data_IF_787944944674
#
_entry.id   IF_787944944674
#
_cell.length_a   1.000
_cell.length_b   1.000
_cell.length_c   1.000
_cell.angle_alpha   90.00
_cell.angle_beta   90.00
_cell.angle_gamma   90.00
#
_symmetry.space_group_name_H-M   'P 1'
#
loop_
_entity.id
_entity.type
_entity.pdbx_description
1 polymer ?
#
# COMPACT_ATOMS: atom_id res chain seq x y z
N UNK A 1 56.11 -15.10 51.32
CA UNK A 1 54.71 -15.94 50.05
C UNK A 1 54.07 -14.85 49.94
N UNK A 2 54.48 -14.00 48.77
CA UNK A 2 53.16 -13.31 48.07
C UNK A 2 52.13 -14.39 47.06
N UNK A 3 51.05 -15.15 47.57
CA UNK A 3 50.29 -15.69 46.74
C UNK A 3 49.92 -14.90 45.29
N UNK A 4 49.39 -15.51 44.14
CA UNK A 4 49.06 -15.39 42.92
C UNK A 4 47.95 -14.44 43.00
N UNK A 5 47.80 -13.36 42.73
CA UNK A 5 46.61 -12.34 42.52
C UNK A 5 45.61 -12.98 41.75
N UNK A 6 44.77 -13.11 42.49
CA UNK A 6 43.36 -13.71 41.73
C UNK A 6 43.45 -12.79 40.19
N UNK A 7 42.99 -13.81 39.09
CA UNK A 7 42.80 -13.35 37.86
C UNK A 7 41.54 -12.78 37.80
N UNK A 8 41.25 -10.99 37.38
CA UNK A 8 39.78 -11.11 37.71
C UNK A 8 39.27 -11.34 36.28
N UNK A 9 38.24 -11.38 37.09
CA UNK A 9 37.08 -12.01 36.29
C UNK A 9 36.82 -11.56 35.17
N UNK A 10 36.89 -11.93 34.35
CA UNK A 10 36.87 -11.34 32.83
C UNK A 10 35.38 -10.68 32.45
N UNK A 11 34.86 -9.37 32.26
CA UNK A 11 33.55 -9.36 31.63
C UNK A 11 32.61 -10.51 31.21
N UNK A 12 31.65 -10.99 31.85
CA UNK A 12 31.11 -11.88 31.27
C UNK A 12 30.04 -11.62 30.15
N UNK A 13 31.27 -11.36 28.91
CA UNK A 13 30.33 -11.24 28.05
C UNK A 13 29.46 -12.36 27.47
N UNK A 14 27.91 -11.85 26.93
CA UNK A 14 26.91 -13.10 26.93
C UNK A 14 26.82 -13.84 25.36
N UNK A 15 28.88 -13.62 24.95
CA UNK A 15 28.59 -14.02 23.20
C UNK A 15 29.20 -15.55 23.94
N UNK A 16 28.64 -16.25 23.15
CA UNK A 16 29.16 -17.75 23.30
C UNK A 16 30.20 -17.38 22.39
N UNK A 17 31.80 -18.36 22.60
CA UNK A 17 32.99 -18.96 21.57
C UNK A 17 31.97 -18.86 20.08
N UNK A 18 31.25 -20.19 19.90
CA UNK A 18 30.86 -20.11 18.54
C UNK A 18 30.57 -19.37 17.85
N UNK A 19 29.68 -17.87 18.58
CA UNK A 19 29.27 -16.43 18.11
C UNK A 19 29.97 -15.78 17.39
N UNK A 20 31.34 -15.94 18.09
CA UNK A 20 32.70 -14.81 17.98
C UNK A 20 33.24 -15.98 16.82
N UNK A 21 33.54 -17.00 16.26
CA UNK A 21 34.45 -17.92 15.52
C UNK A 21 33.17 -17.45 14.29
N UNK A 22 31.91 -17.71 14.03
CA UNK A 22 30.79 -17.20 13.35
C UNK A 22 30.96 -15.41 12.69
N UNK A 23 31.03 -15.10 13.67
CA UNK A 23 31.25 -13.55 13.60
C UNK A 23 33.00 -13.08 12.87
N UNK A 24 33.53 -13.83 13.35
CA UNK A 24 35.20 -14.13 12.85
C UNK A 24 34.88 -14.05 11.48
N UNK A 25 33.98 -15.27 11.08
CA UNK A 25 34.27 -15.44 9.78
C UNK A 25 33.69 -14.76 8.62
N UNK A 26 32.42 -14.28 9.30
CA UNK A 26 31.49 -13.31 8.47
C UNK A 26 32.62 -11.77 8.20
N UNK A 27 32.99 -11.05 9.59
CA UNK A 27 33.93 -10.34 9.21
C UNK A 27 35.20 -10.03 8.08
N UNK A 28 35.58 -11.24 7.88
CA UNK A 28 36.55 -11.48 6.82
C UNK A 28 35.97 -11.68 5.99
N UNK A 29 34.87 -12.47 5.91
CA UNK A 29 34.30 -12.59 4.53
C UNK A 29 33.78 -11.48 3.61
N UNK A 30 33.18 -10.21 4.72
CA UNK A 30 33.14 -9.10 4.42
C UNK A 30 34.33 -8.01 3.50
N UNK A 31 35.08 -8.21 3.78
CA UNK A 31 36.55 -7.88 3.88
C UNK A 31 36.37 -6.86 4.97
N UNK A 32 36.35 -6.82 6.15
CA UNK A 32 36.23 -5.86 7.29
C UNK A 32 37.68 -6.24 8.17
N UNK A 33 37.78 -5.35 8.97
CA UNK A 33 39.28 -5.31 9.94
C UNK A 33 38.84 -6.15 10.77
N UNK A 34 39.61 -7.32 11.34
CA UNK A 34 39.60 -8.25 12.62
C UNK A 34 39.48 -8.02 14.33
N UNK A 35 39.84 -6.75 13.74
CA UNK A 35 40.38 -5.89 15.15
C UNK A 35 39.14 -6.50 16.58
N UNK A 36 39.41 -6.26 17.63
CA UNK A 36 38.54 -7.18 18.68
C UNK A 36 37.41 -6.43 18.70
N UNK A 37 37.15 -5.52 18.84
CA UNK A 37 36.19 -4.28 18.56
C UNK A 37 34.82 -4.45 17.89
N UNK A 38 35.32 -4.91 16.87
CA UNK A 38 34.52 -4.71 15.50
C UNK A 38 33.99 -6.40 15.46
N UNK A 39 34.82 -6.99 15.53
CA UNK A 39 34.22 -8.61 16.02
C UNK A 39 33.07 -8.92 17.00
N UNK A 40 33.41 -7.73 18.48
CA UNK A 40 32.34 -8.14 19.22
C UNK A 40 31.71 -7.13 18.53
N UNK A 41 31.48 -6.14 18.05
CA UNK A 41 29.83 -5.69 17.37
C UNK A 41 29.59 -6.33 16.85
N UNK A 42 30.13 -7.23 15.06
CA UNK A 42 29.24 -7.80 14.37
C UNK A 42 29.16 -9.04 14.83
N UNK A 43 29.61 -9.46 16.47
CA UNK A 43 28.85 -10.82 16.99
C UNK A 43 27.68 -10.22 17.18
N UNK A 44 27.37 -9.67 18.12
CA UNK A 44 26.26 -8.47 18.86
C UNK A 44 25.55 -8.11 17.52
N UNK A 45 25.83 -7.64 16.28
CA UNK A 45 24.50 -7.18 15.72
C UNK A 45 23.81 -9.00 14.97
N UNK A 46 24.84 -9.77 14.58
CA UNK A 46 24.52 -10.98 14.30
C UNK A 46 23.44 -11.49 15.31
N UNK A 47 23.90 -11.39 16.27
CA UNK A 47 22.29 -11.91 17.59
C UNK A 47 21.65 -11.55 17.38
N UNK A 48 21.40 -10.38 16.90
CA UNK A 48 20.28 -9.19 17.29
C UNK A 48 19.69 -9.77 15.88
N UNK A 49 20.23 -10.25 14.61
CA UNK A 49 19.57 -10.55 13.54
C UNK A 49 18.76 -12.22 13.53
N UNK A 50 19.63 -13.17 13.92
CA UNK A 50 19.20 -14.21 14.55
C UNK A 50 17.90 -14.39 15.41
N UNK A 51 18.09 -13.60 16.78
CA UNK A 51 16.62 -13.28 17.71
C UNK A 51 15.42 -12.75 17.01
N UNK A 52 16.04 -11.95 15.72
CA UNK A 52 14.62 -11.46 14.84
C UNK A 52 14.19 -12.49 14.56
N UNK A 53 14.93 -13.57 13.61
CA UNK A 53 14.56 -14.72 12.70
C UNK A 53 14.03 -15.91 13.56
N UNK A 54 14.29 -16.13 14.70
CA UNK A 54 14.07 -17.04 15.31
C UNK A 54 12.69 -16.31 15.82
N UNK A 55 12.02 -15.79 16.00
CA UNK A 55 11.12 -14.69 16.80
C UNK A 55 9.99 -14.43 15.55
N UNK A 56 10.07 -14.67 14.39
CA UNK A 56 9.67 -14.58 13.13
C UNK A 56 9.55 -13.47 12.43
N UNK A 57 10.21 -12.43 12.64
CA UNK A 57 10.30 -11.16 12.10
C UNK A 57 10.92 -11.17 11.00
N UNK A 58 10.40 -12.29 9.49
CA UNK A 58 11.02 -12.23 8.27
C UNK A 58 11.08 -11.14 7.61
N UNK A 59 9.80 -10.57 7.60
CA UNK A 59 9.66 -9.33 6.38
C UNK A 59 10.40 -7.82 6.75
N UNK A 60 10.31 -7.96 8.60
CA UNK A 60 11.41 -7.00 8.75
C UNK A 60 13.10 -7.25 8.40
N UNK A 61 13.35 -8.63 8.43
CA UNK A 61 14.84 -8.67 7.55
C UNK A 61 15.21 -8.73 6.27
N UNK A 62 14.00 -8.99 5.34
CA UNK A 62 13.75 -8.94 4.09
C UNK A 62 13.50 -6.94 4.01
N UNK A 63 13.09 -6.39 3.74
CA UNK A 63 12.80 -4.68 3.77
C UNK A 63 13.32 -4.05 4.28
N UNK A 64 14.55 -4.54 5.03
CA UNK A 64 15.93 -3.42 5.80
C UNK A 64 16.12 -2.65 4.77
N UNK A 65 16.23 -1.29 4.99
CA UNK A 65 17.36 -0.23 4.34
C UNK A 65 18.40 -0.54 5.06
N UNK A 66 19.49 0.97 3.42
CA UNK A 66 21.37 0.93 4.53
C UNK A 66 20.88 1.13 6.06
N UNK A 67 19.96 3.06 6.13
CA UNK A 67 19.95 3.97 7.37
C UNK A 67 19.54 2.57 8.35
N UNK A 68 18.42 1.71 8.13
CA UNK A 68 17.82 0.67 9.17
C UNK A 68 19.30 -0.54 9.44
N UNK A 69 19.81 -1.08 8.52
CA UNK A 69 21.51 -1.43 9.00
C UNK A 69 21.73 -0.84 9.68
N UNK A 70 22.32 0.54 9.30
CA UNK A 70 23.59 1.31 10.00
C UNK A 70 23.03 1.93 11.26
N UNK A 71 21.64 1.99 11.47
CA UNK A 71 21.26 2.20 13.06
C UNK A 71 21.69 0.92 13.76
N UNK A 72 20.50 0.07 13.33
CA UNK A 72 20.59 -1.44 14.32
C UNK A 72 22.48 -1.78 14.45
N UNK A 73 22.98 -2.20 13.73
CA UNK A 73 24.64 -2.54 14.23
C UNK A 73 25.19 -1.50 14.90
N UNK A 74 24.52 0.02 15.10
CA UNK A 74 24.85 0.71 16.34
C UNK A 74 24.55 0.49 18.07
N UNK A 75 22.85 0.13 17.82
CA UNK A 75 22.43 -0.30 18.77
C UNK A 75 21.37 -1.54 18.72
N UNK A 76 22.22 -2.73 18.99
CA UNK A 76 22.42 -4.16 19.01
C UNK A 76 21.36 -4.87 19.68
N UNK A 77 20.91 -3.56 21.11
CA UNK A 77 19.95 -4.28 22.51
C UNK A 77 18.55 -4.00 22.22
N UNK A 78 18.23 -3.34 21.21
CA UNK A 78 16.58 -2.64 20.53
C UNK A 78 15.79 -3.85 20.32
N UNK A 79 15.92 -5.02 20.31
CA UNK A 79 15.11 -6.29 20.12
C UNK A 79 13.67 -6.03 20.20
N UNK A 80 13.12 -5.71 21.81
CA UNK A 80 11.71 -5.68 21.79
C UNK A 80 11.04 -4.25 20.84
N UNK A 81 11.73 -3.67 20.67
CA UNK A 81 11.65 -2.30 19.80
C UNK A 81 11.19 -2.70 18.49
N UNK A 82 12.15 -3.77 18.08
CA UNK A 82 11.84 -3.84 16.54
C UNK A 82 11.25 -5.25 16.89
N UNK A 83 10.66 -6.19 17.72
CA UNK A 83 9.48 -6.85 17.70
C UNK A 83 7.96 -5.96 17.55
N UNK A 84 7.98 -5.21 18.49
CA UNK A 84 7.07 -4.27 18.37
C UNK A 84 6.81 -3.68 16.89
N UNK A 85 7.79 -3.34 16.11
CA UNK A 85 7.36 -2.51 14.66
C UNK A 85 7.33 -3.99 14.12
N UNK A 86 7.89 -5.02 14.13
CA UNK A 86 7.08 -5.74 12.90
C UNK A 86 6.16 -6.18 13.48
N UNK A 87 5.46 -6.26 14.41
CA UNK A 87 3.88 -6.45 14.87
C UNK A 87 3.09 -5.34 14.01
N UNK A 88 3.63 -4.18 13.90
CA UNK A 88 2.54 -3.61 13.34
C UNK A 88 2.71 -3.22 11.78
N UNK A 89 4.24 -3.51 10.91
CA UNK A 89 4.54 -3.36 9.61
C UNK A 89 4.33 -5.01 9.30
N UNK A 90 4.32 -5.94 9.78
CA UNK A 90 4.67 -7.35 9.47
C UNK A 90 3.20 -7.61 8.24
N UNK A 91 2.01 -7.58 8.58
CA UNK A 91 1.06 -7.70 7.80
C UNK A 91 0.85 -6.74 6.43
N UNK A 92 0.99 -5.12 6.83
CA UNK A 92 1.41 -4.25 5.57
C UNK A 92 2.55 -4.72 4.28
N UNK A 93 3.74 -5.20 4.80
CA UNK A 93 4.45 -5.05 4.41
C UNK A 93 4.59 -6.65 3.23
N UNK A 94 4.45 -7.71 4.05
CA UNK A 94 3.35 -8.87 3.65
C UNK A 94 2.16 -8.47 1.97
N UNK A 95 1.51 -7.89 2.17
CA UNK A 95 0.56 -7.01 1.42
C UNK A 95 1.59 -6.64 0.08
N UNK A 96 1.87 -5.68 0.20
CA UNK A 96 3.32 -5.03 -0.50
C UNK A 96 3.84 -5.69 -1.10
N UNK A 97 4.39 -6.67 -0.39
CA UNK A 97 5.50 -7.80 -1.32
C UNK A 97 4.23 -8.74 -2.61
N UNK A 98 3.26 -9.00 -1.81
CA UNK A 98 2.21 -9.92 -2.72
C UNK A 98 1.85 -9.03 -4.06
N UNK A 99 1.72 -7.87 -3.61
CA UNK A 99 0.77 -7.10 -4.74
C UNK A 99 2.40 -6.20 -6.08
N UNK A 100 3.61 -6.50 -5.54
CA UNK A 100 4.54 -5.94 -6.13
C UNK A 100 4.94 -7.14 -6.83
N UNK A 101 4.65 -8.01 -6.71
CA UNK A 101 4.56 -9.52 -7.36
C UNK A 101 3.65 -9.58 -8.52
N UNK A 102 2.80 -9.44 -7.88
CA UNK A 102 0.94 -9.11 -9.56
C UNK A 102 1.39 -8.36 -9.96
N UNK A 103 2.10 -7.04 -9.72
CA UNK A 103 1.97 -5.90 -10.68
C UNK A 103 3.04 -5.99 -11.72
N UNK A 104 4.42 -6.95 -11.59
CA UNK A 104 5.49 -7.73 -11.99
C UNK A 104 4.81 -8.70 -12.48
N UNK A 105 4.34 -9.29 -12.19
CA UNK A 105 3.54 -10.41 -13.26
C UNK A 105 2.36 -9.94 -14.15
N UNK A 106 1.98 -8.91 -14.30
CA UNK A 106 1.15 -7.73 -15.05
C UNK A 106 -0.15 -8.04 -14.58
N UNK A 107 -0.67 -8.36 -13.30
CA UNK A 107 -2.11 -8.37 -13.01
C UNK A 107 -1.87 -7.24 -11.84
N UNK A 108 -2.74 -6.39 -12.51
CA UNK A 108 -2.78 -4.66 -11.86
C UNK A 108 -4.34 -4.89 -11.28
N UNK A 109 -5.03 -5.97 -11.27
CA UNK A 109 -6.52 -5.83 -10.51
C UNK A 109 -6.91 -5.86 -9.14
N UNK A 110 -5.67 -6.07 -8.19
CA UNK A 110 -5.57 -5.93 -6.71
C UNK A 110 -6.01 -7.28 -6.06
N UNK A 111 -6.99 -8.16 -6.61
CA UNK A 111 -7.09 -9.09 -6.55
C UNK A 111 -6.50 -9.75 -5.37
N UNK A 112 -5.25 -10.29 -5.54
CA UNK A 112 -4.22 -10.86 -4.52
C UNK A 112 -4.26 -9.96 -3.11
N UNK A 113 -4.32 -8.95 -3.29
CA UNK A 113 -4.41 -7.97 -1.90
C UNK A 113 -6.43 -8.76 -0.65
N UNK A 114 -7.45 -8.80 -1.63
CA UNK A 114 -8.13 -9.43 -1.07
C UNK A 114 -8.43 -10.30 -0.84
N UNK A 115 -7.12 -11.69 -1.72
CA UNK A 115 -7.64 -13.24 -1.46
C UNK A 115 -7.29 -13.17 0.18
N UNK A 116 -6.34 -12.33 0.58
CA UNK A 116 -5.74 -12.94 1.72
C UNK A 116 -7.25 -12.21 3.30
N UNK A 117 -7.33 -13.43 3.92
CA UNK A 117 -8.70 -13.83 4.37
C UNK A 117 -8.67 -12.87 5.55
N UNK A 118 -7.48 -11.88 6.48
CA UNK A 118 -7.61 -11.54 7.30
C UNK A 118 -8.59 -10.08 6.45
N UNK A 119 -8.40 -9.48 5.24
CA UNK A 119 -8.92 -8.62 4.44
C UNK A 119 -10.50 -8.88 4.56
N UNK A 120 -10.65 -10.52 3.71
CA UNK A 120 -11.77 -10.47 3.47
C UNK A 120 -13.01 -10.44 3.87
N UNK A 121 -12.96 -11.18 5.11
CA UNK A 121 -13.52 -11.49 6.75
C UNK A 121 -14.22 -9.70 6.91
N UNK A 122 -13.63 -8.92 6.53
CA UNK A 122 -13.27 -7.21 6.84
C UNK A 122 -14.04 -6.96 6.02
N UNK A 123 -13.89 -6.90 4.84
CA UNK A 123 -14.58 -5.91 3.93
C UNK A 123 -15.90 -6.84 3.41
N UNK A 124 -16.53 -7.62 4.00
CA UNK A 124 -17.59 -8.91 4.06
C UNK A 124 -18.59 -8.43 2.58
N UNK A 125 -17.45 -8.59 1.60
CA UNK A 125 -17.81 -8.23 0.02
C UNK A 125 -18.00 -10.08 -0.10
N UNK A 126 -18.71 -10.34 -0.82
CA UNK A 126 -19.46 -11.44 -1.26
C UNK A 126 -18.69 -11.70 -2.95
N UNK A 127 -18.09 -10.91 -3.19
CA UNK A 127 -18.21 -10.44 -4.99
C UNK A 127 -16.53 -10.33 -5.08
N UNK A 128 -15.67 -10.89 -4.50
CA UNK A 128 -14.18 -11.19 -5.11
C UNK A 128 -13.63 -11.50 -6.65
N UNK A 129 -14.24 -12.19 -6.86
CA UNK A 129 -14.46 -12.21 -8.43
C UNK A 129 -14.52 -11.20 -9.12
N UNK A 130 -15.51 -10.40 -9.05
CA UNK A 130 -15.77 -8.94 -9.50
C UNK A 130 -14.38 -7.92 -9.25
N UNK A 131 -14.03 -7.56 -8.30
CA UNK A 131 -13.02 -6.96 -8.17
C UNK A 131 -11.76 -7.00 -8.97
N UNK A 132 -11.71 -4.84 -9.10
CA UNK A 132 -10.81 -4.36 -10.23
C UNK A 132 -10.14 -3.27 -9.62
N UNK A 133 -8.76 -3.17 -9.42
CA UNK A 133 -8.56 -2.12 -9.26
C UNK A 133 -8.00 -1.47 -10.57
N UNK A 134 -8.15 -1.75 -11.79
CA UNK A 134 -7.59 -1.36 -13.27
C UNK A 134 -8.68 -0.93 -14.18
N UNK A 135 -10.39 -1.39 -13.56
CA UNK A 135 -11.01 -1.37 -14.39
C UNK A 135 -11.27 0.58 -14.41
N UNK A 136 -11.89 0.92 -15.60
CA UNK A 136 -12.87 1.85 -16.03
C UNK A 136 -13.67 0.92 -17.43
N UNK A 137 -14.90 0.69 -17.32
CA UNK A 137 -15.19 0.52 -18.88
C UNK A 137 -16.65 1.08 -18.60
N UNK A 138 -17.07 0.86 -20.36
CA UNK A 138 -18.54 1.31 -20.22
C UNK A 138 -19.25 -0.01 -19.97
N UNK A 139 -20.58 0.03 -19.34
CA UNK A 139 -21.63 -0.51 -19.50
C UNK A 139 -21.94 -1.42 -20.67
N UNK A 140 -22.41 -2.81 -20.29
CA UNK A 140 -23.26 -3.72 -21.12
C UNK A 140 -24.12 -2.79 -21.95
N UNK A 141 -24.37 -1.78 -21.82
CA UNK A 141 -25.55 -1.23 -22.63
C UNK A 141 -24.58 -0.55 -23.99
N UNK A 142 -25.08 -1.03 -24.90
CA UNK A 142 -24.49 -0.61 -26.34
C UNK A 142 -24.81 0.79 -26.52
N UNK A 143 -26.19 1.15 -25.94
CA UNK A 143 -26.92 2.19 -26.76
C UNK A 143 -26.56 3.21 -25.77
N UNK A 144 -26.06 3.13 -24.54
CA UNK A 144 -25.19 4.25 -23.79
C UNK A 144 -24.37 5.33 -24.09
N UNK A 145 -23.67 3.67 -24.89
CA UNK A 145 -22.17 3.95 -25.19
C UNK A 145 -22.43 4.82 -26.75
N UNK A 146 -23.21 4.55 -27.58
CA UNK A 146 -23.50 5.36 -28.50
C UNK A 146 -23.97 6.39 -28.34
N UNK A 147 -24.95 6.52 -27.60
CA UNK A 147 -25.67 8.14 -27.56
C UNK A 147 -24.60 8.48 -26.49
N UNK A 148 -23.74 8.36 -25.65
CA UNK A 148 -22.40 9.04 -25.05
C UNK A 148 -21.57 9.76 -26.60
N UNK A 149 -21.32 8.65 -27.37
CA UNK A 149 -20.44 9.48 -28.68
C UNK A 149 -21.29 10.64 -29.59
N UNK A 150 -22.50 10.47 -29.85
CA UNK A 150 -23.28 11.03 -30.67
C UNK A 150 -23.49 12.37 -30.24
N UNK A 151 -23.76 12.36 -28.08
CA UNK A 151 -24.32 13.77 -27.92
C UNK A 151 -22.41 14.59 -27.48
N UNK A 152 -21.61 13.58 -27.55
CA UNK A 152 -20.75 14.71 -26.61
C UNK A 152 -19.30 14.09 -27.76
N UNK A 153 -18.54 15.24 -28.12
CA UNK A 153 -17.46 15.05 -28.62
C UNK A 153 -15.66 15.84 -27.53
N UNK A 154 -15.89 15.17 -26.55
CA UNK A 154 -14.85 15.30 -25.34
C UNK A 154 -13.09 14.67 -26.48
N UNK A 155 -12.58 16.17 -26.24
CA UNK A 155 -11.27 15.91 -26.36
C UNK A 155 -10.51 14.42 -25.30
N UNK A 156 -9.71 13.46 -25.68
CA UNK A 156 -8.81 12.75 -24.52
C UNK A 156 -7.92 13.59 -24.31
N UNK A 157 -7.67 13.45 -22.83
CA UNK A 157 -6.21 14.10 -22.30
C UNK A 157 -5.31 12.94 -22.37
N UNK A 158 -5.39 11.77 -22.30
CA UNK A 158 -4.57 10.32 -22.34
C UNK A 158 -4.62 9.62 -23.05
N UNK A 159 -3.72 9.44 -24.07
CA UNK A 159 -3.38 8.09 -24.20
C UNK A 159 -3.04 6.87 -23.71
N UNK A 160 -3.29 6.80 -22.90
CA UNK A 160 -2.22 5.68 -21.79
C UNK A 160 -3.73 4.59 -21.32
N UNK A 161 -3.28 3.54 -21.18
CA UNK A 161 -4.16 2.48 -21.20
C UNK A 161 -4.02 2.45 -19.49
N UNK A 162 -5.04 1.77 -18.56
CA UNK A 162 -5.01 1.89 -16.72
C UNK A 162 -3.97 1.59 -16.55
N UNK A 163 -3.42 -0.10 -17.10
CA UNK A 163 -2.24 -0.93 -16.54
C UNK A 163 -0.91 0.12 -16.83
N UNK A 164 -0.49 1.02 -18.20
CA UNK A 164 0.10 1.98 -18.13
C UNK A 164 0.15 3.05 -16.93
N UNK A 165 -0.74 2.92 -16.75
CA UNK A 165 -0.80 4.57 -15.30
C UNK A 165 -0.70 3.45 -13.94
N UNK A 166 -1.05 2.88 -14.16
CA UNK A 166 -0.88 1.86 -12.89
C UNK A 166 0.51 1.42 -12.52
N UNK A 167 1.48 1.38 -13.50
CA UNK A 167 2.65 0.67 -13.65
C UNK A 167 3.70 1.95 -13.47
N UNK A 168 3.24 3.12 -14.52
CA UNK A 168 4.11 3.77 -14.85
C UNK A 168 3.93 5.53 -14.02
N UNK A 169 2.56 5.56 -13.32
CA UNK A 169 2.17 6.75 -12.80
C UNK A 169 1.71 7.93 -13.86
N UNK A 170 0.85 8.78 -13.43
CA UNK A 170 0.48 9.81 -14.27
C UNK A 170 2.12 11.04 -15.22
N UNK A 171 1.59 11.95 -16.00
CA UNK A 171 2.89 12.91 -16.52
C UNK A 171 2.80 13.66 -15.31
N UNK A 172 3.56 14.11 -14.76
CA UNK A 172 3.74 15.43 -13.99
C UNK A 172 5.19 15.77 -12.88
N UNK A 173 5.88 16.68 -12.90
CA UNK A 173 7.23 17.35 -12.40
C UNK A 173 7.26 16.57 -11.01
N UNK A 174 5.84 16.42 -10.29
CA UNK A 174 5.63 17.02 -9.28
C UNK A 174 4.98 15.27 -8.89
N UNK A 175 4.29 14.77 -9.40
CA UNK A 175 3.67 13.71 -8.78
C UNK A 175 4.35 12.22 -9.16
N UNK A 176 4.57 11.91 -7.99
CA UNK A 176 4.85 10.53 -7.90
C UNK A 176 4.03 9.20 -8.32
N UNK A 177 4.55 7.83 -8.62
CA UNK A 177 3.74 6.83 -8.77
C UNK A 177 3.24 6.17 -7.42
N UNK A 178 2.44 6.52 -6.62
CA UNK A 178 2.22 5.88 -5.11
C UNK A 178 1.47 4.63 -5.23
N UNK A 179 0.43 4.10 -6.29
CA UNK A 179 -0.47 3.45 -6.11
C UNK A 179 -0.10 1.72 -5.43
N UNK A 180 1.15 1.16 -5.82
CA UNK A 180 1.36 0.08 -4.99
C UNK A 180 1.38 0.09 -3.64
N UNK A 181 1.57 1.22 -2.90
CA UNK A 181 2.01 1.54 -1.83
C UNK A 181 0.57 1.55 -0.83
N UNK A 182 -0.16 1.54 -1.73
CA UNK A 182 -1.87 2.31 -0.93
C UNK A 182 -2.18 0.63 -0.94
N UNK A 183 -2.87 0.58 0.59
CA UNK A 183 -3.02 -0.46 1.07
C UNK A 183 -4.64 -0.34 2.06
N UNK A 184 -5.23 -1.97 1.86
CA UNK A 184 -6.08 -2.08 3.07
C UNK A 184 -5.81 -2.31 4.66
N UNK A 185 -5.57 -1.52 5.17
CA UNK A 185 -4.75 -1.88 6.22
C UNK A 185 -6.18 -2.40 7.64
N UNK A 186 -6.24 -3.83 7.89
CA UNK A 186 -6.81 -3.96 9.12
C UNK A 186 -6.66 -3.09 10.28
N UNK A 187 -7.45 -2.60 11.22
CA UNK A 187 -7.59 -2.40 12.71
C UNK A 187 -8.44 -2.55 13.80
N UNK A 188 -8.35 -2.75 14.40
CA UNK A 188 -9.10 -2.76 15.62
C UNK A 188 -9.99 -1.36 16.19
N UNK A 189 -10.65 -1.53 16.36
CA UNK A 189 -11.49 0.13 16.69
C UNK A 189 -13.25 -0.18 16.99
N UNK A 190 -13.68 1.04 17.69
CA UNK A 190 -14.96 0.75 17.10
C UNK A 190 -16.07 1.23 16.16
N UNK A 191 -16.71 0.60 16.11
CA UNK A 191 -17.38 1.39 14.52
C UNK A 191 -17.98 2.41 14.77
N UNK A 192 -18.22 3.31 13.90
CA UNK A 192 -19.10 4.39 13.76
C UNK A 192 -20.78 3.97 14.05
N UNK A 193 -20.98 3.08 13.10
CA UNK A 193 -22.17 2.46 12.60
C UNK A 193 -22.83 1.86 13.96
N UNK A 194 -23.78 2.56 14.56
CA UNK A 194 -24.28 2.19 15.75
C UNK A 194 -24.54 0.94 15.11
N UNK A 195 -25.01 0.05 16.47
CA UNK A 195 -25.56 -1.42 16.79
C UNK A 195 -26.47 -1.18 15.98
N UNK A 196 -26.65 -2.50 15.12
CA UNK A 196 -28.04 -3.49 14.46
C UNK A 196 -28.46 -4.54 15.10
N UNK A 197 -29.31 -4.15 15.89
CA UNK A 197 -30.03 -5.45 17.01
C UNK A 197 -29.03 -5.47 18.24
N UNK A 198 -29.37 -6.46 19.17
CA UNK A 198 -28.05 -7.10 20.53
C UNK A 198 -26.51 -7.33 19.60
N UNK A 199 -26.23 -7.04 18.70
CA UNK A 199 -24.97 -8.21 18.09
C UNK A 199 -24.16 -6.40 18.40
N UNK A 200 -23.22 -6.49 19.16
CA UNK A 200 -21.78 -5.44 19.49
C UNK A 200 -21.27 -4.98 17.76
N UNK A 201 -21.05 -3.54 17.89
CA UNK A 201 -20.42 -3.03 16.58
C UNK A 201 -19.03 -3.40 16.77
N UNK A 202 -19.02 -3.70 14.77
CA UNK A 202 -17.91 -4.48 14.70
C UNK A 202 -16.59 -3.92 15.30
N UNK A 203 -15.52 -4.50 15.88
CA UNK A 203 -14.73 -4.32 16.58
C UNK A 203 -13.41 -4.19 14.74
N UNK A 204 -13.33 -5.30 14.11
CA UNK A 204 -12.68 -5.73 13.15
C UNK A 204 -13.15 -4.63 12.29
N UNK A 205 -11.99 -3.52 12.03
CA UNK A 205 -12.16 -2.25 10.80
C UNK A 205 -11.08 -2.48 9.68
N UNK A 206 -11.14 -1.48 8.77
CA UNK A 206 -9.96 -1.35 8.17
C UNK A 206 -10.05 0.07 7.48
N UNK A 207 -8.57 0.32 7.43
CA UNK A 207 -8.58 1.72 6.29
C UNK A 207 -8.05 1.81 5.03
N UNK A 208 -7.97 2.82 4.31
CA UNK A 208 -7.54 2.68 2.96
C UNK A 208 -6.32 3.55 3.18
N UNK A 209 -5.10 2.95 3.75
CA UNK A 209 -4.19 4.19 3.31
C UNK A 209 -2.50 3.76 3.16
N UNK A 210 -1.73 5.05 3.23
CA UNK A 210 -0.71 4.58 2.67
C UNK A 210 0.63 3.92 3.08
N UNK A 211 1.48 3.10 3.12
CA UNK A 211 2.42 2.32 3.49
C UNK A 211 3.68 2.91 3.22
N UNK A 212 4.13 4.37 3.04
CA UNK A 212 4.65 5.62 2.37
C UNK A 212 4.11 7.01 2.57
N UNK A 213 5.30 7.74 3.00
CA UNK A 213 4.38 9.10 3.21
C UNK A 213 4.47 9.50 1.14
N UNK A 214 3.76 10.33 1.14
CA UNK A 214 2.37 10.76 0.18
C UNK A 214 2.40 12.12 -0.20
N UNK A 215 3.06 12.65 -1.15
CA UNK A 215 2.77 14.35 -1.22
C UNK A 215 1.98 14.82 -2.01
N UNK A 216 1.56 16.01 -1.75
CA UNK A 216 0.33 16.49 -2.58
C UNK A 216 0.70 16.48 -4.13
N UNK A 217 -0.11 15.89 -5.31
CA UNK A 217 0.19 15.45 -6.55
C UNK A 217 0.40 13.96 -6.63
N UNK A 218 0.91 13.62 -5.86
CA UNK A 218 0.85 11.96 -6.11
C UNK A 218 -0.02 10.98 -6.21
N UNK A 219 0.33 10.24 -7.46
CA UNK A 219 -1.07 9.45 -7.77
C UNK A 219 -0.88 8.11 -7.38
N UNK A 220 -2.40 7.76 -6.45
CA UNK A 220 -2.54 6.79 -5.50
C UNK A 220 -3.13 5.63 -6.21
N UNK A 221 -3.58 5.86 -7.54
CA UNK A 221 -4.36 4.65 -8.26
C UNK A 221 -6.03 5.13 -9.17
N UNK A 222 -6.40 3.89 -9.93
CA UNK A 222 -7.44 4.23 -9.96
C UNK A 222 -8.39 4.04 -9.41
N UNK A 223 -10.02 5.10 -9.47
CA UNK A 223 -11.22 4.66 -8.41
C UNK A 223 -11.77 3.82 -9.47
N UNK A 224 -12.19 2.44 -9.31
CA UNK A 224 -12.73 1.35 -10.57
C UNK A 224 -14.52 2.09 -10.67
N UNK A 225 -14.84 1.52 -12.08
CA UNK A 225 -16.06 1.18 -11.71
C UNK A 225 -16.72 1.24 -13.40
N UNK A 226 -17.99 1.13 -13.47
CA UNK A 226 -18.49 1.24 -15.02
C UNK A 226 -19.09 2.21 -15.31
N UNK A 227 -18.40 2.56 -16.97
CA UNK A 227 -19.28 3.92 -17.00
C UNK A 227 -20.88 3.89 -17.34
N UNK A 228 -21.51 4.73 -17.12
CA UNK A 228 -22.79 4.78 -17.40
C UNK A 228 -23.23 6.38 -18.03
N UNK A 229 -24.26 5.99 -18.97
CA UNK A 229 -24.73 7.27 -19.77
C UNK A 229 -26.29 7.42 -19.31
N UNK A 230 -26.63 8.07 -18.29
CA UNK A 230 -28.06 8.25 -17.73
C UNK A 230 -28.12 9.26 -16.72
N UNK A 231 -29.92 9.47 -17.37
CA UNK A 231 -29.76 11.37 -16.39
C UNK A 231 -30.49 10.65 -15.29
N UNK A 232 -30.65 9.08 -14.68
CA UNK A 232 -30.62 9.40 -13.29
C UNK A 232 -29.50 9.50 -12.58
N UNK A 233 -29.93 9.62 -11.14
CA UNK A 233 -28.84 9.63 -10.01
C UNK A 233 -28.70 8.40 -9.71
N UNK A 234 -27.37 7.53 -9.91
CA UNK A 234 -27.38 6.28 -8.87
C UNK A 234 -26.96 6.33 -7.64
N UNK A 235 -27.15 5.31 -6.84
CA UNK A 235 -26.98 4.94 -5.77
C UNK A 235 -25.08 5.35 -5.28
N UNK A 236 -24.26 4.31 -5.80
CA UNK A 236 -22.86 3.97 -6.09
C UNK A 236 -22.29 4.46 -6.86
N UNK A 237 -22.20 5.93 -7.45
CA UNK A 237 -21.30 6.30 -8.48
C UNK A 237 -21.08 7.95 -8.15
N UNK A 238 -19.93 7.61 -9.04
CA UNK A 238 -19.41 9.09 -8.68
C UNK A 238 -19.83 9.95 -10.12
N UNK A 239 -20.14 11.37 -9.97
CA UNK A 239 -20.27 12.09 -11.01
C UNK A 239 -19.93 12.62 -11.88
N UNK A 240 -19.41 12.41 -13.54
CA UNK A 240 -18.46 12.65 -14.66
C UNK A 240 -18.59 14.30 -14.93
N UNK A 241 -17.75 14.64 -15.43
CA UNK A 241 -17.54 16.05 -15.97
C UNK A 241 -18.99 16.58 -17.31
N UNK A 242 -19.32 15.73 -17.80
CA UNK A 242 -20.62 15.62 -18.68
C UNK A 242 -21.94 15.55 -18.15
N UNK A 243 -23.08 16.26 -18.33
CA UNK A 243 -24.17 15.62 -17.72
C UNK A 243 -24.70 14.18 -17.82
N UNK A 244 -24.76 13.46 -17.20
CA UNK A 244 -25.71 12.19 -17.63
C UNK A 244 -24.30 11.20 -17.34
N UNK A 245 -23.07 11.47 -17.67
CA UNK A 245 -22.10 10.56 -17.25
C UNK A 245 -22.22 10.63 -15.97
N UNK A 246 -22.02 9.08 -15.22
CA UNK A 246 -21.64 8.45 -14.03
C UNK A 246 -20.33 7.50 -14.02
N UNK A 247 -19.61 7.45 -12.95
CA UNK A 247 -18.95 5.79 -13.01
C UNK A 247 -19.38 5.49 -11.43
N UNK A 248 -20.33 4.36 -12.23
CA UNK A 248 -21.17 3.40 -11.01
C UNK A 248 -19.83 2.12 -10.28
N UNK A 249 -19.92 2.30 -9.45
CA UNK A 249 -19.16 0.69 -8.66
C UNK A 249 -19.88 0.12 -7.52
N UNK A 250 -20.84 0.16 -7.92
CA UNK A 250 -21.97 -0.80 -7.36
C UNK A 250 -21.31 -2.53 -7.42
N UNK A 251 -21.12 -2.98 -8.74
CA UNK A 251 -21.03 -3.82 -9.48
C UNK A 251 -18.94 -4.44 -9.97
N UNK A 252 -18.38 -3.07 -10.00
CA UNK A 252 -17.19 -3.79 -10.29
C UNK A 252 -16.46 -2.98 -9.08
N UNK A 253 -16.21 -3.29 -8.02
CA UNK A 253 -15.70 -2.62 -6.67
C UNK A 253 -14.07 -2.97 -6.85
N UNK A 254 -13.26 -1.95 -6.70
CA UNK A 254 -11.72 -1.49 -5.94
C UNK A 254 -11.59 -1.44 -4.86
N UNK A 255 -10.04 -1.15 -4.49
CA UNK A 255 -9.67 -0.79 -3.27
C UNK A 255 -9.93 0.32 -2.57
N UNK A 256 -9.65 1.18 -4.25
CA UNK A 256 -10.28 3.20 -3.76
C UNK A 256 -11.67 3.40 -3.71
N UNK A 257 -12.74 2.43 -4.05
CA UNK A 257 -14.04 2.49 -3.55
C UNK A 257 -14.31 2.40 -2.10
N UNK A 258 -13.73 2.09 -1.38
CA UNK A 258 -13.48 2.04 -0.29
C UNK A 258 -13.08 2.77 0.88
N UNK A 259 -12.19 4.10 -0.04
CA UNK A 259 -11.91 5.00 1.30
C UNK A 259 -12.77 5.87 1.70
N UNK A 260 -12.96 6.40 2.87
CA UNK A 260 -13.77 7.04 4.02
C UNK A 260 -14.45 8.34 2.91
N UNK A 261 -15.89 8.22 2.97
CA UNK A 261 -15.92 9.35 2.33
C UNK A 261 -16.14 11.20 3.47
N UNK A 262 -16.00 12.13 3.12
CA UNK A 262 -15.89 13.02 3.87
C UNK A 262 -17.33 13.41 4.46
N UNK A 263 -16.91 13.68 6.00
CA UNK A 263 -18.34 14.43 6.50
C UNK A 263 -18.57 16.18 6.31
N UNK A 264 -19.80 16.33 6.28
CA UNK A 264 -19.94 17.61 5.98
C UNK A 264 -18.72 18.77 6.99
N UNK A 265 -18.33 19.64 6.29
CA UNK A 265 -17.06 20.39 7.09
C UNK A 265 -15.51 19.63 7.13
N UNK A 266 -15.98 18.34 6.96
CA UNK A 266 -14.61 17.43 7.27
C UNK A 266 -13.59 17.86 5.57
N UNK A 267 -11.66 18.27 6.16
CA UNK A 267 -11.26 18.03 5.08
C UNK A 267 -10.53 16.79 4.64
N UNK A 268 -10.96 16.80 3.00
CA UNK A 268 -10.12 14.96 2.70
C UNK A 268 -8.79 15.15 2.15
N UNK A 269 -8.33 14.63 2.07
CA UNK A 269 -6.73 14.54 1.77
C UNK A 269 -6.46 14.06 -0.26
N UNK A 270 -7.51 13.43 -0.70
CA UNK A 270 -7.58 13.24 -2.10
C UNK A 270 -8.55 13.54 -2.52
N UNK A 271 -8.09 13.89 -3.95
CA UNK A 271 -9.53 14.37 -4.75
C UNK A 271 -9.84 13.17 -5.89
N UNK A 272 -10.74 12.71 -6.72
CA UNK A 272 -11.25 12.42 -7.51
C UNK A 272 -11.06 13.01 -9.25
N UNK A 273 -10.10 13.07 -9.90
CA UNK A 273 -10.12 13.80 -11.07
C UNK A 273 -10.00 13.00 -12.70
N UNK A 274 -11.32 13.23 -12.75
CA UNK A 274 -11.61 12.87 -14.50
C UNK A 274 -11.00 12.41 -15.30
N UNK A 275 -10.64 11.48 -15.61
CA UNK A 275 -9.21 11.73 -17.29
C UNK A 275 -10.17 11.14 -18.32
N UNK A 276 -9.87 11.76 -19.62
CA UNK A 276 -10.42 11.37 -20.94
C UNK A 276 -9.67 10.51 -21.61
N UNK A 277 -9.93 9.32 -21.71
CA UNK A 277 -9.19 8.49 -22.55
C UNK A 277 -9.39 7.92 -23.64
N UNK A 278 -8.27 7.91 -24.99
CA UNK A 278 -8.21 7.33 -26.52
C UNK A 278 -6.97 6.41 -26.30
N UNK A 279 -7.37 5.08 -26.48
CA UNK A 279 -6.13 4.45 -26.36
C UNK A 279 -5.77 4.21 -28.38
N UNK A 280 -6.75 4.85 -29.05
CA UNK A 280 -6.29 4.36 -30.57
C UNK A 280 -5.13 5.22 -30.98
N UNK A 281 -4.38 4.31 -31.78
CA UNK A 281 -2.98 5.14 -32.86
C UNK A 281 -3.79 5.45 -33.82
N UNK A 282 -3.19 7.37 -33.99
CA UNK A 282 -3.53 7.61 -34.99
C UNK A 282 -4.87 8.98 -34.74
N UNK A 283 -5.62 8.34 -33.98
CA UNK A 283 -7.08 9.11 -33.89
C UNK A 283 -6.35 10.11 -32.73
N UNK A 284 -6.27 11.30 -32.91
CA UNK A 284 -6.10 11.53 -31.67
C UNK A 284 -7.05 12.89 -30.75
N UNK A 285 -8.38 12.91 -31.79
CA UNK A 285 -9.36 14.02 -31.34
C UNK A 285 -10.34 12.94 -30.10
N UNK A 286 -11.09 12.29 -30.35
CA UNK A 286 -12.13 11.90 -29.02
C UNK A 286 -11.66 11.27 -28.10
N UNK A 287 -12.58 11.58 -26.98
CA UNK A 287 -12.52 10.64 -25.67
C UNK A 287 -13.38 9.38 -26.09
N UNK A 288 -12.59 7.95 -26.02
CA UNK A 288 -12.93 6.84 -25.67
C UNK A 288 -14.27 6.15 -24.80
N UNK A 289 -13.21 7.02 -23.44
CA UNK A 289 -13.87 6.13 -22.54
C UNK A 289 -13.10 7.26 -21.31
N UNK A 290 -13.97 7.40 -20.31
CA UNK A 290 -13.27 8.26 -18.89
C UNK A 290 -12.76 7.10 -18.06
N UNK A 291 -11.98 7.52 -17.21
CA UNK A 291 -11.65 7.17 -15.69
C UNK A 291 -11.25 8.26 -14.64
N UNK A 292 -11.20 7.54 -13.54
CA UNK A 292 -10.83 8.64 -12.28
C UNK A 292 -10.02 8.33 -11.66
N UNK A 293 -8.93 9.00 -11.79
CA UNK A 293 -7.77 9.15 -11.12
C UNK A 293 -7.68 9.59 -9.80
N UNK A 294 -7.18 9.03 -8.48
CA UNK A 294 -7.39 9.09 -7.10
C UNK A 294 -5.47 10.22 -7.02
N UNK A 295 -5.74 11.09 -6.60
CA UNK A 295 -4.63 11.93 -6.67
C UNK A 295 -4.60 12.64 -5.51
N UNK A 296 -3.16 12.50 -4.59
CA UNK A 296 -3.10 13.60 -3.33
C UNK A 296 -3.11 15.16 -3.54
N UNK A 297 -3.82 15.58 -2.17
CA UNK A 297 -4.28 16.70 -2.51
C UNK A 297 -3.54 17.46 -1.48
N UNK A 298 -2.98 17.08 -0.20
CA UNK A 298 -1.83 17.59 0.90
C UNK A 298 -1.05 16.20 0.89
N UNK A 299 0.06 16.69 2.28
CA UNK A 299 0.86 15.50 2.51
C UNK A 299 -0.26 14.54 3.12
N UNK A 300 0.53 13.13 2.73
CA UNK A 300 -0.32 12.19 3.95
C UNK A 300 0.89 10.89 4.46
N UNK A 301 0.80 10.73 6.00
CA UNK A 301 1.99 10.14 6.18
C UNK A 301 0.91 8.69 6.23
N UNK A 302 2.03 7.97 6.06
CA UNK A 302 1.77 6.25 6.53
C UNK A 302 0.45 5.98 7.37
N UNK A 303 -0.20 4.97 6.91
CA UNK A 303 -1.40 4.71 7.78
C UNK A 303 -2.51 6.14 8.08
N UNK A 304 -2.16 6.92 7.94
CA UNK A 304 -3.51 8.03 7.64
C UNK A 304 -3.91 7.59 6.45
N UNK A 305 -5.59 7.43 6.91
CA UNK A 305 -6.80 7.12 6.29
C UNK A 305 -6.83 7.92 5.01
N UNK A 306 -6.84 7.53 3.67
CA UNK A 306 -7.60 8.27 2.89
C UNK A 306 -9.44 8.55 2.95
N UNK A 307 -9.61 9.58 2.67
CA UNK A 307 -10.82 10.36 2.71
C UNK A 307 -10.66 10.87 1.18
N UNK A 308 -11.95 11.09 0.78
CA UNK A 308 -12.56 11.19 -0.63
C UNK A 308 -13.35 12.43 -0.20
N UNK A 309 -14.18 13.23 -1.60
CA UNK A 309 -14.88 14.04 -1.50
C UNK A 309 -16.21 12.73 -1.79
N UNK A 310 -17.35 13.65 -1.29
CA UNK A 310 -18.87 12.70 -1.71
C UNK A 310 -19.00 12.11 -3.32
#
# INVERSE_FOLDING_TARGET
>A
MIGPLPVPPGRKTLITPQEKIAAKQLVLGMGHGTCRDNVFKWTSYWRLLSELRLKGAITLLLYRSSEFKTHFFRYTKELDMLLSWNHIFDFPLQQLRVRAIAEEGGDFSGKCGIDDKRIFERLRTTQSGAWANNLSVWGQDQHEYKNFLTNHSVMATSGKSNEHILRHGIKGKLASNRSVFIGIIPYEGESEKRVIGDKPASTKLYSISPLVSVAAGDFLGIFSGKLRYINQKLSRAVKGPVPGLWLDYSQIPGKLNRMRVAKAGEKTNVCLAWEGVNEAKGEKSFCQYWRILVVATREILPFDQLIRPP
#
